data_IF_954917777128
#
_entry.id   IF_954917777128
#
_cell.length_a   1.000
_cell.length_b   1.000
_cell.length_c   1.000
_cell.angle_alpha   90.00
_cell.angle_beta   90.00
_cell.angle_gamma   90.00
#
_symmetry.space_group_name_H-M   'P 1'
#
loop_
_entity.id
_entity.type
_entity.pdbx_description
1 polymer ?
#
# COMPACT_ATOMS: atom_id res chain seq x y z
N UNK A 1 -29.33 16.06 -31.46
CA UNK A 1 -29.46 14.76 -32.69
C UNK A 1 -28.08 14.24 -32.52
N UNK A 2 -27.87 13.17 -32.09
CA UNK A 2 -26.41 12.23 -31.73
C UNK A 2 -26.75 11.21 -32.30
N UNK A 3 -25.63 11.33 -33.44
CA UNK A 3 -24.64 9.77 -34.36
C UNK A 3 -24.12 9.09 -33.36
N UNK A 4 -24.48 7.98 -33.31
CA UNK A 4 -23.46 6.74 -32.78
C UNK A 4 -22.91 6.12 -33.79
N UNK A 5 -21.77 6.17 -33.82
CA UNK A 5 -20.89 5.04 -34.81
C UNK A 5 -20.33 4.13 -34.02
N UNK A 6 -20.61 2.75 -33.93
CA UNK A 6 -20.01 1.30 -33.62
C UNK A 6 -19.00 0.94 -34.50
N UNK A 7 -17.88 0.48 -33.99
CA UNK A 7 -16.92 -0.13 -34.76
C UNK A 7 -16.77 -1.24 -33.90
N UNK A 8 -17.62 -2.52 -33.76
CA UNK A 8 -17.55 -3.82 -32.71
C UNK A 8 -16.52 -4.37 -33.59
N UNK A 9 -15.88 -5.41 -32.58
CA UNK A 9 -15.37 -6.32 -33.21
C UNK A 9 -15.81 -7.65 -31.94
N UNK A 10 -16.74 -8.72 -32.70
CA UNK A 10 -17.34 -9.67 -32.06
C UNK A 10 -16.29 -10.54 -31.45
N UNK A 11 -16.45 -11.44 -29.96
CA UNK A 11 -16.83 -11.84 -29.11
C UNK A 11 -16.06 -11.78 -27.59
N UNK A 12 -16.24 -12.40 -27.15
CA UNK A 12 -16.71 -12.23 -25.37
C UNK A 12 -17.24 -11.13 -25.02
N UNK A 13 -18.60 -10.90 -24.57
CA UNK A 13 -18.87 -10.11 -23.81
C UNK A 13 -18.41 -9.54 -22.19
N UNK A 14 -17.74 -8.83 -22.05
CA UNK A 14 -17.39 -8.35 -20.56
C UNK A 14 -16.84 -6.50 -20.95
N UNK A 15 -17.62 -5.85 -20.34
CA UNK A 15 -17.45 -4.64 -19.61
C UNK A 15 -17.13 -3.65 -20.94
N UNK A 16 -18.49 -2.75 -21.45
CA UNK A 16 -18.00 -1.59 -22.04
C UNK A 16 -17.93 -0.44 -20.97
N UNK A 17 -16.86 0.00 -20.90
CA UNK A 17 -17.12 1.50 -20.14
C UNK A 17 -17.40 2.87 -20.72
N UNK A 18 -18.62 3.28 -20.46
CA UNK A 18 -18.76 4.50 -20.97
C UNK A 18 -17.97 5.55 -19.96
N UNK A 19 -17.27 6.55 -20.77
CA UNK A 19 -16.45 7.59 -20.41
C UNK A 19 -17.59 8.92 -20.65
N UNK A 20 -17.79 9.48 -19.45
CA UNK A 20 -18.71 10.92 -19.99
C UNK A 20 -17.80 11.86 -19.75
N UNK A 21 -16.52 12.63 -20.76
CA UNK A 21 -15.87 13.65 -20.89
C UNK A 21 -17.18 14.86 -19.95
N UNK A 22 -16.83 15.36 -18.95
CA UNK A 22 -16.74 16.60 -18.21
C UNK A 22 -15.99 17.70 -18.70
N UNK A 23 -16.55 18.80 -19.62
CA UNK A 23 -15.74 19.91 -19.94
C UNK A 23 -16.12 21.43 -19.32
N UNK A 24 -15.95 20.69 -18.04
CA UNK A 24 -16.28 21.66 -16.83
C UNK A 24 -15.77 21.37 -15.07
N UNK A 25 -14.26 21.07 -15.58
CA UNK A 25 -13.84 21.36 -13.95
C UNK A 25 -13.28 22.61 -14.03
N UNK A 26 -13.64 23.27 -13.37
CA UNK A 26 -12.84 24.60 -12.73
C UNK A 26 -11.94 24.58 -11.83
N UNK A 27 -10.87 23.96 -12.08
CA UNK A 27 -9.54 23.67 -10.86
C UNK A 27 -8.79 22.81 -11.98
N UNK A 28 -9.15 22.46 -12.75
CA UNK A 28 -7.94 21.58 -14.26
C UNK A 28 -7.61 22.64 -15.07
N UNK A 29 -6.77 23.97 -14.71
CA UNK A 29 -6.37 24.33 -16.21
C UNK A 29 -5.44 23.47 -17.33
N UNK A 30 -5.77 23.66 -18.20
CA UNK A 30 -4.59 23.12 -18.93
C UNK A 30 -3.35 23.42 -18.48
N UNK A 31 -2.91 24.50 -18.29
CA UNK A 31 -1.48 24.19 -17.87
C UNK A 31 -1.36 23.77 -16.63
N UNK A 32 -2.26 23.06 -15.85
CA UNK A 32 -1.82 22.83 -14.65
C UNK A 32 -1.96 21.37 -14.66
N UNK A 33 -2.38 20.86 -16.13
CA UNK A 33 -2.53 19.62 -16.38
C UNK A 33 -0.91 18.93 -17.56
N UNK A 34 -0.68 19.82 -18.11
CA UNK A 34 0.90 19.94 -18.22
C UNK A 34 1.94 19.67 -17.68
N UNK A 35 1.62 21.04 -16.56
CA UNK A 35 2.77 20.99 -15.26
C UNK A 35 3.07 19.56 -14.36
N UNK A 36 1.46 18.92 -14.53
CA UNK A 36 1.54 17.65 -14.02
C UNK A 36 2.05 16.11 -15.05
N UNK A 37 1.24 16.22 -16.35
CA UNK A 37 2.08 15.77 -17.53
C UNK A 37 4.05 15.33 -17.42
N UNK A 38 4.18 16.85 -17.20
CA UNK A 38 5.77 16.87 -17.34
C UNK A 38 6.39 16.63 -16.08
N UNK A 39 6.02 16.71 -14.58
CA UNK A 39 6.48 16.21 -13.48
C UNK A 39 6.44 14.36 -13.71
N UNK A 40 5.24 13.94 -14.23
CA UNK A 40 5.22 12.66 -13.97
C UNK A 40 6.08 11.97 -15.31
N UNK A 41 6.57 12.43 -16.59
CA UNK A 41 7.44 12.44 -17.77
C UNK A 41 8.70 12.40 -17.18
N UNK A 42 9.05 13.31 -16.04
CA UNK A 42 10.58 13.72 -15.32
C UNK A 42 10.82 12.28 -14.72
N UNK A 43 9.33 12.34 -13.70
CA UNK A 43 9.97 10.64 -12.72
C UNK A 43 9.76 9.41 -13.69
N UNK A 44 9.37 9.07 -14.44
CA UNK A 44 8.72 7.90 -15.59
C UNK A 44 10.76 7.98 -16.00
N UNK A 45 11.37 9.02 -16.13
CA UNK A 45 12.96 9.11 -16.69
C UNK A 45 13.43 8.88 -15.33
N UNK A 46 13.45 9.37 -14.31
CA UNK A 46 14.09 8.95 -13.25
C UNK A 46 13.85 7.62 -12.84
N UNK A 47 13.04 7.24 -13.15
CA UNK A 47 12.69 5.64 -12.80
C UNK A 47 13.63 4.76 -13.60
N UNK A 48 13.32 5.14 -15.24
CA UNK A 48 14.13 4.14 -16.09
C UNK A 48 15.76 4.72 -15.76
N UNK A 49 16.36 6.14 -15.42
CA UNK A 49 17.81 5.69 -15.05
C UNK A 49 18.00 5.08 -14.02
N UNK A 50 17.27 5.10 -12.81
CA UNK A 50 17.52 3.75 -11.66
C UNK A 50 17.66 2.27 -12.55
N UNK A 51 16.81 2.11 -13.18
CA UNK A 51 16.36 0.87 -13.61
C UNK A 51 18.13 0.57 -14.44
N UNK A 52 18.53 1.63 -15.48
CA UNK A 52 19.76 1.91 -16.69
C UNK A 52 20.96 1.70 -15.22
N UNK A 53 20.86 2.27 -14.06
CA UNK A 53 22.16 2.47 -13.07
C UNK A 53 22.44 0.94 -12.32
N UNK A 54 20.74 0.64 -12.33
CA UNK A 54 21.26 -1.29 -11.87
C UNK A 54 21.96 -2.21 -12.37
N UNK A 55 21.78 -1.42 -13.89
CA UNK A 55 22.60 -2.43 -14.43
C UNK A 55 24.13 -1.82 -14.64
N UNK A 56 24.30 -1.18 -14.76
CA UNK A 56 26.11 -0.27 -14.25
C UNK A 56 26.51 -0.60 -12.92
N UNK A 57 25.74 -0.62 -11.80
CA UNK A 57 26.23 -1.22 -10.29
C UNK A 57 26.62 -2.30 -10.61
N UNK A 58 27.39 -3.19 -11.01
CA UNK A 58 27.73 -4.40 -11.12
C UNK A 58 28.34 -4.95 -9.98
N UNK A 59 27.11 -5.66 -8.96
CA UNK A 59 27.14 -7.14 -8.74
C UNK A 59 26.40 -7.95 -9.83
N UNK A 60 27.44 -8.35 -10.90
CA UNK A 60 26.77 -8.71 -11.91
C UNK A 60 26.39 -10.46 -11.68
N UNK A 61 24.58 -10.40 -12.48
CA UNK A 61 24.11 -11.54 -12.20
C UNK A 61 24.93 -12.95 -12.79
N UNK A 62 26.05 -12.71 -13.21
CA UNK A 62 26.95 -13.92 -13.37
C UNK A 62 27.42 -14.55 -12.09
N UNK A 63 28.13 -13.85 -10.76
CA UNK A 63 27.93 -14.45 -9.79
C UNK A 63 26.87 -15.34 -9.70
N UNK A 64 25.53 -15.12 -9.74
CA UNK A 64 24.35 -16.20 -9.61
C UNK A 64 24.22 -16.88 -10.79
N UNK A 65 24.71 -17.02 -11.76
CA UNK A 65 24.54 -17.81 -12.98
C UNK A 65 25.27 -19.11 -12.45
N UNK A 66 26.11 -19.77 -11.36
CA UNK A 66 26.53 -20.72 -11.30
C UNK A 66 25.72 -22.04 -10.76
N UNK A 67 24.81 -21.55 -10.40
CA UNK A 67 23.33 -22.75 -10.11
C UNK A 67 22.08 -22.45 -11.33
N UNK A 68 22.45 -21.66 -12.41
CA UNK A 68 20.54 -21.70 -13.31
C UNK A 68 21.42 -21.73 -14.60
N UNK A 69 22.46 -22.54 -14.66
CA UNK A 69 22.22 -22.77 -16.45
C UNK A 69 21.70 -24.09 -16.91
N UNK A 70 20.49 -24.42 -16.24
CA UNK A 70 19.80 -25.44 -16.53
C UNK A 70 18.17 -24.52 -16.59
N UNK A 71 17.79 -23.39 -16.37
CA UNK A 71 16.47 -22.59 -15.88
C UNK A 71 16.46 -21.70 -17.33
N UNK A 72 17.28 -20.77 -17.91
CA UNK A 72 17.83 -20.16 -18.75
C UNK A 72 17.38 -20.71 -20.43
N UNK A 73 18.36 -22.23 -19.91
CA UNK A 73 18.44 -22.66 -21.68
C UNK A 73 17.00 -23.03 -22.21
N UNK A 74 15.84 -22.84 -21.78
CA UNK A 74 14.61 -23.92 -22.14
C UNK A 74 13.41 -22.37 -22.75
N UNK A 75 13.72 -21.23 -22.62
CA UNK A 75 13.08 -19.77 -22.85
C UNK A 75 13.45 -19.54 -24.52
N UNK A 76 14.63 -18.95 -24.95
CA UNK A 76 14.69 -18.69 -25.99
C UNK A 76 14.47 -17.16 -26.08
N UNK A 77 13.88 -16.36 -25.34
CA UNK A 77 13.79 -14.98 -24.50
C UNK A 77 15.33 -14.47 -24.31
N UNK A 78 14.86 -13.16 -24.58
CA UNK A 78 15.99 -12.23 -23.87
C UNK A 78 15.59 -11.41 -22.93
N UNK A 79 17.05 -11.13 -22.16
CA UNK A 79 16.93 -11.17 -20.27
C UNK A 79 15.69 -10.07 -20.14
N UNK A 80 15.67 -8.63 -20.96
CA UNK A 80 14.93 -7.92 -20.49
C UNK A 80 13.35 -8.31 -20.53
N UNK A 81 12.88 -9.07 -21.67
CA UNK A 81 11.37 -9.66 -21.88
C UNK A 81 11.24 -10.41 -20.73
N UNK A 82 12.00 -11.03 -19.92
CA UNK A 82 12.07 -12.17 -19.36
C UNK A 82 11.75 -11.00 -17.72
N UNK A 83 12.66 -10.19 -17.74
CA UNK A 83 12.44 -9.67 -16.45
C UNK A 83 11.32 -8.59 -16.54
N UNK A 84 10.50 -7.92 -17.38
CA UNK A 84 9.34 -7.67 -18.19
C UNK A 84 7.96 -8.35 -17.34
N UNK A 85 7.89 -9.88 -17.61
CA UNK A 85 7.27 -10.60 -17.57
C UNK A 85 7.11 -11.11 -15.76
N UNK A 86 8.05 -11.52 -15.55
CA UNK A 86 8.22 -11.69 -13.99
C UNK A 86 7.60 -10.38 -13.54
N UNK A 87 8.09 -9.40 -13.56
CA UNK A 87 7.52 -8.11 -12.71
C UNK A 87 5.97 -7.68 -13.06
N UNK A 88 5.39 -8.29 -14.27
CA UNK A 88 4.45 -8.14 -14.72
C UNK A 88 3.46 -9.37 -13.68
N UNK A 89 4.07 -10.38 -13.56
CA UNK A 89 3.21 -11.61 -12.89
C UNK A 89 3.06 -11.32 -11.17
N UNK A 90 4.28 -10.76 -10.96
CA UNK A 90 4.40 -10.14 -9.83
C UNK A 90 3.22 -9.38 -9.06
N UNK A 91 3.26 -8.10 -9.94
CA UNK A 91 2.17 -7.11 -10.04
C UNK A 91 0.70 -7.79 -9.79
N UNK A 92 0.57 -8.76 -10.99
CA UNK A 92 -0.68 -9.09 -11.21
C UNK A 92 -1.19 -10.39 -9.90
N UNK A 93 0.02 -11.23 -9.53
CA UNK A 93 -0.68 -12.47 -8.54
C UNK A 93 -0.63 -10.90 -7.17
N UNK A 94 -0.27 -10.10 -6.53
CA UNK A 94 -0.51 -9.28 -5.90
C UNK A 94 -2.00 -8.29 -5.80
N UNK A 95 -2.27 -8.05 -6.97
CA UNK A 95 -3.42 -7.95 -7.43
C UNK A 95 -4.66 -8.66 -7.64
N UNK A 96 -4.56 -9.93 -7.53
CA UNK A 96 -5.35 -10.77 -8.18
C UNK A 96 -5.43 -11.82 -6.92
N UNK A 97 -3.68 -12.59 -6.61
CA UNK A 97 -3.99 -13.35 -5.38
C UNK A 97 -3.82 -14.89 -5.97
N UNK A 98 -3.45 -15.30 -7.09
CA UNK A 98 -3.78 -16.86 -7.46
C UNK A 98 -3.17 -17.44 -6.81
N UNK A 99 -3.11 -18.79 -6.86
CA UNK A 99 -2.39 -19.66 -5.93
C UNK A 99 -1.43 -19.85 -7.07
N UNK A 100 -0.07 -19.84 -6.20
CA UNK A 100 1.50 -20.36 -7.28
C UNK A 100 1.38 -21.49 -7.70
N UNK A 101 0.71 -22.74 -7.29
CA UNK A 101 0.40 -23.43 -8.46
C UNK A 101 -0.13 -23.48 -9.21
N UNK A 102 -1.26 -22.40 -9.65
CA UNK A 102 -2.02 -22.22 -10.78
C UNK A 102 -1.07 -21.89 -11.39
N UNK A 103 -0.27 -20.10 -11.16
CA UNK A 103 0.26 -19.59 -11.77
C UNK A 103 1.85 -20.79 -12.37
N UNK A 104 2.47 -21.46 -12.13
CA UNK A 104 3.50 -22.23 -12.09
C UNK A 104 2.74 -22.78 -13.43
N UNK A 105 1.45 -23.44 -13.17
CA UNK A 105 1.25 -24.14 -14.65
C UNK A 105 1.28 -23.81 -15.71
N UNK A 106 0.57 -22.33 -15.86
CA UNK A 106 0.03 -21.58 -16.61
C UNK A 106 1.73 -20.76 -17.36
N UNK A 107 2.69 -20.87 -16.31
CA UNK A 107 3.97 -20.61 -16.89
C UNK A 107 5.01 -22.22 -16.99
N UNK A 108 4.23 -23.22 -17.11
CA UNK A 108 5.53 -24.40 -17.12
C UNK A 108 6.35 -23.66 -16.09
N UNK A 109 6.30 -23.75 -15.04
CA UNK A 109 7.72 -23.92 -13.79
C UNK A 109 6.94 -24.47 -13.23
N UNK A 110 7.79 -24.87 -11.88
CA UNK A 110 7.93 -25.36 -10.85
C UNK A 110 7.28 -24.31 -9.43
N UNK A 111 6.40 -25.00 -9.07
CA UNK A 111 6.06 -23.85 -7.73
C UNK A 111 7.28 -23.25 -7.25
N UNK A 112 8.65 -23.78 -6.92
CA UNK A 112 9.38 -23.87 -6.37
C UNK A 112 10.25 -22.49 -7.60
N UNK A 113 10.15 -22.54 -8.66
CA UNK A 113 10.69 -21.57 -9.27
C UNK A 113 9.68 -20.55 -9.31
N UNK A 114 8.65 -20.47 -9.38
CA UNK A 114 7.69 -19.55 -9.06
C UNK A 114 7.79 -18.25 -7.67
N UNK A 115 7.76 -19.51 -7.00
CA UNK A 115 8.25 -18.56 -5.67
C UNK A 115 9.86 -17.93 -4.97
N UNK A 116 10.49 -18.54 -5.85
CA UNK A 116 12.03 -17.79 -6.06
C UNK A 116 11.50 -16.23 -6.71
N UNK A 117 11.34 -16.71 -7.88
CA UNK A 117 10.91 -15.32 -9.31
C UNK A 117 10.37 -14.55 -8.35
N UNK A 118 8.87 -14.72 -7.73
CA UNK A 118 8.36 -13.81 -6.73
C UNK A 118 8.75 -12.86 -5.86
N UNK A 119 9.47 -13.90 -4.96
CA UNK A 119 10.22 -13.23 -3.83
C UNK A 119 11.78 -12.65 -4.06
N UNK A 120 12.33 -12.57 -5.26
CA UNK A 120 13.24 -11.54 -6.02
C UNK A 120 12.68 -10.45 -6.60
N UNK A 121 11.67 -10.54 -7.62
CA UNK A 121 10.73 -9.49 -7.94
C UNK A 121 10.36 -8.88 -6.44
N UNK A 122 9.78 -9.03 -5.75
CA UNK A 122 8.93 -8.37 -4.20
C UNK A 122 10.11 -7.69 -3.74
N UNK A 123 11.73 -8.36 -3.65
CA UNK A 123 12.26 -7.60 -3.19
C UNK A 123 13.76 -7.00 -4.08
N UNK A 124 13.37 -6.71 -4.90
CA UNK A 124 13.84 -5.94 -6.14
C UNK A 124 12.73 -4.87 -6.10
N UNK A 125 11.31 -4.42 -5.88
CA UNK A 125 9.96 -3.57 -5.78
C UNK A 125 10.67 -2.89 -4.66
N UNK A 126 10.56 -3.76 -3.36
CA UNK A 126 11.11 -3.43 -2.26
C UNK A 126 12.04 -2.18 -2.04
N UNK A 127 13.75 -2.65 -2.52
CA UNK A 127 14.84 -2.32 -2.82
C UNK A 127 14.67 -0.60 -3.02
N UNK A 128 13.74 -0.93 -4.33
CA UNK A 128 14.07 0.41 -5.80
C UNK A 128 13.26 1.14 -5.58
N UNK A 129 11.75 0.85 -5.41
CA UNK A 129 10.08 1.68 -5.70
C UNK A 129 9.56 1.90 -4.42
N UNK A 130 9.65 1.01 -3.10
CA UNK A 130 9.11 1.71 -1.78
C UNK A 130 9.43 2.98 -1.24
N UNK A 131 10.89 2.80 -1.11
CA UNK A 131 11.56 4.00 -0.67
C UNK A 131 11.02 5.18 -1.51
N UNK A 132 11.14 4.96 -2.83
CA UNK A 132 10.96 6.45 -3.95
C UNK A 132 9.18 6.62 -3.61
N UNK A 133 8.71 5.43 -2.86
CA UNK A 133 6.94 6.00 -3.31
C UNK A 133 6.41 6.45 -1.77
N UNK A 134 7.20 5.71 -0.69
CA UNK A 134 7.13 5.79 0.47
C UNK A 134 8.01 6.40 1.26
N UNK A 135 7.99 7.84 2.08
CA UNK A 135 8.99 8.70 2.74
C UNK A 135 8.16 9.17 3.78
N UNK A 136 8.66 9.17 4.67
CA UNK A 136 8.14 10.14 5.82
C UNK A 136 8.60 11.49 5.71
N UNK A 137 7.54 12.51 6.09
CA UNK A 137 7.50 13.65 5.19
C UNK A 137 8.09 14.72 6.76
N UNK A 138 9.58 14.15 6.26
CA UNK A 138 10.52 15.57 6.42
C UNK A 138 10.48 17.12 6.57
N UNK A 139 9.75 16.59 5.03
CA UNK A 139 9.83 18.11 4.67
C UNK A 139 8.18 18.31 4.18
N UNK A 140 7.75 18.41 5.21
CA UNK A 140 5.86 18.98 5.51
C UNK A 140 5.92 20.44 4.94
N UNK A 141 5.75 20.84 4.19
CA UNK A 141 6.03 22.44 4.19
C UNK A 141 4.50 22.67 4.85
N UNK A 142 4.17 23.91 5.68
CA UNK A 142 3.35 24.15 6.61
C UNK A 142 1.95 24.82 5.48
N UNK A 143 0.86 23.60 5.10
CA UNK A 143 -0.39 23.53 4.37
C UNK A 143 -1.21 23.21 5.45
N UNK A 144 -1.72 24.85 5.94
CA UNK A 144 -2.88 24.57 6.55
C UNK A 144 -4.00 23.89 5.40
N UNK A 145 -4.77 22.97 5.77
CA UNK A 145 -5.77 22.54 5.51
C UNK A 145 -7.18 23.51 5.99
N UNK A 146 -8.22 23.55 4.85
CA UNK A 146 -9.18 24.56 5.03
C UNK A 146 -10.04 24.33 6.07
N UNK A 147 -9.93 22.63 6.50
CA UNK A 147 -11.31 22.40 7.44
C UNK A 147 -10.70 21.64 8.49
N UNK A 148 -9.61 21.64 8.71
CA UNK A 148 -8.86 21.14 9.76
C UNK A 148 -8.12 19.81 9.32
N UNK A 149 -6.55 19.76 10.27
CA UNK A 149 -6.36 19.89 11.55
C UNK A 149 -5.65 20.93 11.74
N UNK A 150 -5.07 21.48 13.07
CA UNK A 150 -3.68 22.13 13.41
C UNK A 150 -2.73 22.06 12.35
N UNK A 151 -1.68 22.99 12.38
CA UNK A 151 -0.61 23.47 11.26
C UNK A 151 0.55 22.16 11.61
N UNK A 152 0.48 21.71 13.04
CA UNK A 152 1.46 20.31 13.59
C UNK A 152 0.81 19.19 13.10
N UNK A 153 -0.76 18.95 13.44
CA UNK A 153 -1.29 17.86 12.72
C UNK A 153 -1.00 17.49 11.34
N UNK A 154 0.24 17.09 11.08
CA UNK A 154 0.38 16.05 9.47
C UNK A 154 0.32 14.73 9.06
N UNK A 155 0.08 13.99 10.04
CA UNK A 155 -0.01 12.07 9.82
C UNK A 155 -1.64 11.87 10.42
N UNK A 156 -2.05 11.18 9.81
CA UNK A 156 -3.02 9.75 10.39
C UNK A 156 -2.79 8.78 10.47
N UNK A 157 -2.73 7.80 11.40
CA UNK A 157 -2.21 6.34 11.58
C UNK A 157 -3.48 5.86 12.37
N UNK A 158 -3.78 4.51 11.56
CA UNK A 158 -4.27 3.64 11.51
C UNK A 158 -3.69 2.41 11.05
N UNK A 159 -4.42 1.24 12.42
CA UNK A 159 -3.95 -0.28 11.52
C UNK A 159 -4.81 -0.97 10.53
N UNK A 160 -4.37 -1.78 9.83
CA UNK A 160 -5.01 -2.78 9.31
C UNK A 160 -4.44 -4.27 9.25
N UNK A 161 -5.55 -4.99 9.21
CA UNK A 161 -5.04 -6.54 9.22
C UNK A 161 -4.85 -7.52 8.04
N UNK A 162 -3.94 -8.17 8.21
CA UNK A 162 -4.16 -9.34 6.64
C UNK A 162 -4.67 -10.49 7.19
N UNK A 163 -5.39 -11.34 6.96
CA UNK A 163 -6.44 -12.65 7.40
C UNK A 163 -5.43 -13.54 7.26
N UNK A 164 -5.46 -14.51 8.17
CA UNK A 164 -4.55 -15.93 8.08
C UNK A 164 -5.16 -16.70 8.20
N UNK A 165 -4.92 -18.09 7.66
CA UNK A 165 -5.78 -19.33 8.43
C UNK A 165 -5.44 -19.22 10.12
N UNK A 166 -6.12 -20.48 10.24
CA UNK A 166 -6.23 -20.85 11.33
C UNK A 166 -4.78 -21.19 12.18
N UNK A 167 -4.15 -20.84 13.33
CA UNK A 167 -2.50 -21.67 13.73
C UNK A 167 -2.86 -22.85 14.30
N UNK A 168 -2.00 -23.73 14.22
CA UNK A 168 -2.21 -25.47 14.00
C UNK A 168 -2.13 -25.39 15.80
N UNK A 169 -1.41 -24.56 16.34
CA UNK A 169 -1.22 -24.72 18.15
C UNK A 169 -2.26 -23.56 18.57
N UNK A 170 -2.25 -24.22 19.96
CA UNK A 170 -2.98 -23.02 21.05
C UNK A 170 -2.20 -21.77 21.24
N UNK A 171 -0.85 -21.71 21.00
CA UNK A 171 -0.27 -20.40 21.65
C UNK A 171 -0.29 -19.92 20.43
N UNK A 172 0.16 -20.37 18.99
CA UNK A 172 -0.25 -19.23 18.22
C UNK A 172 -1.47 -18.64 17.60
N UNK A 173 -2.67 -19.65 17.95
CA UNK A 173 -3.86 -19.20 18.04
C UNK A 173 -4.31 -17.95 18.84
N UNK A 174 -3.68 -17.89 20.13
CA UNK A 174 -3.58 -16.60 21.11
C UNK A 174 -2.98 -15.39 20.77
N UNK A 175 -1.94 -15.45 20.02
CA UNK A 175 -0.84 -14.48 19.69
C UNK A 175 -1.08 -13.81 18.09
N UNK A 176 -2.12 -14.90 17.36
CA UNK A 176 -2.63 -14.08 16.17
C UNK A 176 -3.88 -13.86 16.19
N UNK A 177 -4.90 -13.85 17.18
CA UNK A 177 -6.12 -14.18 17.79
C UNK A 177 -6.13 -12.40 17.02
N UNK A 178 -7.11 -11.92 16.29
CA UNK A 178 -8.07 -10.84 15.92
C UNK A 178 -9.13 -11.13 15.34
N UNK A 179 -10.26 -10.36 16.37
CA UNK A 179 -11.91 -10.60 16.23
C UNK A 179 -12.51 -9.93 15.34
N UNK A 180 -11.76 -9.00 14.29
CA UNK A 180 -12.14 -8.70 13.02
C UNK A 180 -11.45 -9.18 11.75
N UNK A 181 -11.31 -10.21 11.82
CA UNK A 181 -10.84 -11.19 10.83
C UNK A 181 -11.76 -11.96 10.77
N UNK A 182 -12.29 -12.76 9.04
CA UNK A 182 -12.70 -13.32 8.96
C UNK A 182 -12.46 -14.92 9.35
N UNK A 183 -11.15 -15.47 9.81
CA UNK A 183 -11.03 -16.47 10.17
C UNK A 183 -10.78 -16.26 11.72
N UNK A 184 -10.59 -14.99 12.38
CA UNK A 184 -10.37 -14.86 13.94
C UNK A 184 -9.09 -14.71 13.95
N UNK A 185 -7.84 -14.56 13.00
CA UNK A 185 -6.35 -14.39 12.94
C UNK A 185 -6.12 -13.74 12.04
N UNK A 186 -5.09 -13.39 12.35
CA UNK A 186 -4.71 -12.02 11.42
C UNK A 186 -3.43 -11.80 11.83
N UNK A 187 -2.45 -11.17 10.70
CA UNK A 187 -1.61 -10.11 11.29
C UNK A 187 -1.46 -8.51 10.92
N UNK A 188 -0.97 -7.73 11.68
CA UNK A 188 -1.47 -6.54 11.45
C UNK A 188 -0.14 -5.50 11.35
N UNK A 189 -0.73 -4.28 10.30
CA UNK A 189 0.38 -3.12 9.92
C UNK A 189 0.13 -2.25 10.18
N UNK A 190 0.41 -1.22 10.98
CA UNK A 190 0.32 0.23 11.16
C UNK A 190 0.80 1.02 9.88
N UNK A 191 -0.07 1.95 9.53
CA UNK A 191 0.39 2.58 8.22
C UNK A 191 -0.05 3.97 9.30
N UNK A 192 0.36 4.94 7.88
CA UNK A 192 0.48 6.44 8.13
C UNK A 192 0.13 7.26 6.56
N UNK A 193 -0.84 8.08 6.74
CA UNK A 193 -1.15 9.03 5.63
C UNK A 193 -0.72 10.42 6.03
N UNK A 194 -0.79 11.38 5.28
CA UNK A 194 -1.48 12.34 4.92
C UNK A 194 -2.37 12.95 5.10
N UNK A 195 -2.77 14.33 4.76
CA UNK A 195 -4.25 15.05 4.37
C UNK A 195 -4.35 14.75 2.91
N UNK A 196 -3.53 14.67 1.83
CA UNK A 196 -3.75 14.41 0.61
C UNK A 196 -3.82 13.10 -0.05
N UNK A 197 -4.30 12.32 1.15
CA UNK A 197 -4.31 10.46 1.29
C UNK A 197 -3.10 10.01 0.70
N UNK A 198 -2.32 10.39 0.91
CA UNK A 198 -0.55 9.68 0.30
C UNK A 198 -0.09 9.27 1.58
N UNK A 199 0.29 7.32 1.40
CA UNK A 199 0.96 6.50 2.54
C UNK A 199 2.34 7.28 2.69
N UNK A 200 2.62 7.77 3.91
CA UNK A 200 4.02 7.98 4.08
C UNK A 200 4.89 7.28 4.79
N UNK A 201 4.36 6.28 6.01
CA UNK A 201 4.68 5.33 6.66
C UNK A 201 4.00 3.94 6.49
N UNK A 202 5.05 2.45 6.37
CA UNK A 202 4.14 1.38 7.29
C UNK A 202 5.43 0.48 7.88
N UNK A 203 4.84 0.42 8.77
CA UNK A 203 5.67 -0.43 9.78
C UNK A 203 5.53 -2.21 9.51
N UNK A 204 6.72 -2.88 9.97
CA UNK A 204 6.69 -4.16 9.71
C UNK A 204 5.38 -4.91 10.14
N UNK A 205 5.41 -5.88 9.80
CA UNK A 205 3.94 -6.74 10.17
C UNK A 205 4.40 -7.16 11.60
N UNK A 206 2.97 -6.79 12.85
CA UNK A 206 2.50 -7.55 13.66
C UNK A 206 1.79 -8.91 14.34
N UNK A 207 1.97 -9.71 15.01
CA UNK A 207 1.00 -10.29 15.49
C UNK A 207 -0.29 -10.00 15.60
N UNK A 208 -1.53 -10.99 15.12
CA UNK A 208 -3.36 -9.91 15.68
C UNK A 208 -3.15 -9.48 16.80
N UNK A 209 -2.63 -9.81 17.84
CA UNK A 209 -3.07 -10.10 19.39
C UNK A 209 -2.27 -8.73 20.24
N UNK A 210 -1.61 -8.10 19.16
CA UNK A 210 -0.74 -7.02 19.74
C UNK A 210 -1.58 -5.74 19.68
N UNK A 211 -1.41 -4.90 20.47
CA UNK A 211 -2.32 -3.81 20.62
C UNK A 211 -1.86 -2.74 19.79
N UNK A 212 -2.93 -1.71 19.39
CA UNK A 212 -2.64 -0.73 18.56
C UNK A 212 -1.18 0.23 18.98
N UNK A 213 -1.47 0.33 20.02
CA UNK A 213 -0.96 1.77 20.50
C UNK A 213 0.77 0.76 21.26
N UNK A 214 0.67 -0.36 21.30
CA UNK A 214 2.11 -1.55 21.47
C UNK A 214 2.65 -1.13 20.02
N UNK A 215 1.67 -1.76 18.73
CA UNK A 215 2.67 -1.56 17.38
C UNK A 215 2.98 0.12 17.25
N UNK A 216 2.19 1.36 17.64
CA UNK A 216 2.87 2.48 17.81
C UNK A 216 3.91 2.88 18.28
N UNK A 217 4.43 2.41 19.59
CA UNK A 217 5.30 2.54 20.23
C UNK A 217 6.78 1.72 20.19
N UNK A 218 6.04 0.38 19.73
CA UNK A 218 7.45 0.12 18.74
C UNK A 218 7.99 0.14 17.02
N UNK A 219 6.97 0.90 16.76
CA UNK A 219 7.51 1.48 15.64
C UNK A 219 8.29 2.41 15.48
N UNK A 220 9.14 2.43 14.27
CA UNK A 220 9.94 3.73 13.85
C UNK A 220 9.17 5.09 13.76
N UNK A 221 7.77 5.26 13.75
CA UNK A 221 7.22 6.21 13.24
C UNK A 221 7.24 7.21 14.41
N UNK A 222 6.84 6.80 15.96
CA UNK A 222 7.52 7.67 16.90
C UNK A 222 8.76 8.53 16.57
N UNK A 223 10.09 8.26 16.01
CA UNK A 223 11.19 8.92 16.04
C UNK A 223 10.94 9.75 15.46
N UNK A 224 10.14 10.54 14.16
CA UNK A 224 9.86 11.40 13.42
C UNK A 224 8.61 11.86 13.32
N UNK A 225 7.86 12.00 14.67
CA UNK A 225 7.27 12.72 15.25
C UNK A 225 7.64 13.81 16.21
N UNK A 226 7.36 14.91 16.41
CA UNK A 226 7.47 15.58 17.31
C UNK A 226 6.59 17.10 17.42
N UNK A 227 6.87 18.37 18.13
CA UNK A 227 5.76 19.29 18.55
C UNK A 227 5.22 20.06 17.01
N UNK A 228 5.64 20.21 15.70
CA UNK A 228 5.03 20.55 14.44
C UNK A 228 4.95 19.03 13.81
N UNK A 229 4.90 18.33 14.18
CA UNK A 229 4.64 16.65 13.52
C UNK A 229 3.61 15.92 14.05
N UNK A 230 2.80 16.31 14.54
CA UNK A 230 1.12 15.33 15.55
C UNK A 230 0.68 14.29 14.61
N UNK A 231 0.56 13.16 15.01
CA UNK A 231 -0.34 12.05 14.92
C UNK A 231 -2.12 12.38 15.32
N UNK A 232 -2.70 12.29 14.31
CA UNK A 232 -3.99 11.78 14.49
C UNK A 232 -3.95 10.05 14.40
N UNK A 233 -5.12 9.70 15.38
CA UNK A 233 -5.38 8.41 15.57
C UNK A 233 -6.30 7.77 16.09
N UNK A 234 -6.98 6.78 16.56
CA UNK A 234 -8.06 6.57 16.96
C UNK A 234 -8.20 6.26 18.44
N UNK A 235 -9.14 5.73 19.45
CA UNK A 235 -8.98 6.09 20.97
C UNK A 235 -8.35 4.95 21.73
N UNK A 236 -7.86 3.62 20.61
CA UNK A 236 -6.82 2.82 20.86
C UNK A 236 -5.48 3.10 21.06
N UNK A 237 -5.21 4.22 20.75
CA UNK A 237 -3.87 5.26 20.86
C UNK A 237 -3.79 6.47 21.85
N UNK A 238 -4.45 6.03 22.74
CA UNK A 238 -4.77 7.14 24.04
C UNK A 238 -3.50 7.16 24.62
N UNK A 239 -2.83 8.31 25.42
CA UNK A 239 -2.05 8.26 26.45
C UNK A 239 -0.42 8.16 26.02
N UNK A 240 0.01 8.51 24.22
CA UNK A 240 1.42 8.79 23.40
C UNK A 240 1.33 9.87 23.29
N UNK A 241 2.58 10.47 23.45
CA UNK A 241 2.78 11.68 23.69
C UNK A 241 2.51 12.13 21.90
N UNK A 242 2.35 13.33 21.23
CA UNK A 242 2.17 13.82 19.82
C UNK A 242 0.65 13.50 19.52
N UNK A 243 0.11 12.07 19.74
CA UNK A 243 -0.93 11.78 19.45
C UNK A 243 -2.60 12.24 19.93
N UNK A 244 -3.11 12.60 19.08
CA UNK A 244 -4.52 13.31 19.23
C UNK A 244 -5.39 12.62 18.98
N UNK A 245 -6.23 12.34 19.62
CA UNK A 245 -7.42 11.32 19.86
C UNK A 245 -8.55 11.75 20.34
N UNK A 246 -9.79 11.14 19.64
CA UNK A 246 -11.24 11.68 20.23
C UNK A 246 -11.61 11.79 21.60
N UNK A 247 -12.15 12.92 21.93
CA UNK A 247 -12.46 13.01 23.16
C UNK A 247 -13.28 12.28 24.08
N UNK A 248 -12.97 11.72 25.19
CA UNK A 248 -13.85 10.15 25.48
C UNK A 248 -15.14 11.56 26.46
N UNK A 249 -16.57 10.87 26.22
CA UNK A 249 -18.06 11.43 27.06
C UNK A 249 -17.12 10.85 28.72
N UNK A 250 -17.13 12.38 29.43
CA UNK A 250 -17.29 12.33 30.70
C UNK A 250 -18.41 11.22 31.29
N UNK A 251 -18.12 10.74 32.87
CA UNK A 251 -19.09 9.95 33.29
C UNK A 251 -19.99 10.60 33.33
N UNK A 252 -21.42 10.02 33.77
CA UNK A 252 -22.71 10.65 33.62
C UNK A 252 -22.67 12.25 33.23
N UNK A 253 -21.88 12.93 32.30
CA UNK A 253 -21.86 14.10 31.73
C UNK A 253 -22.36 13.89 30.54
N UNK A 254 -23.25 15.08 29.61
CA UNK A 254 -22.65 15.13 28.02
C UNK A 254 -21.39 15.55 27.32
N UNK A 255 -20.79 15.23 26.12
CA UNK A 255 -20.12 15.60 25.53
C UNK A 255 -20.25 17.25 25.43
N UNK A 256 -19.32 18.07 25.80
CA UNK A 256 -19.57 19.41 25.08
C UNK A 256 -19.71 19.73 24.28
N UNK A 257 -20.48 20.89 23.45
CA UNK A 257 -21.00 21.39 21.51
C UNK A 257 -19.17 20.97 21.23
N UNK A 258 -18.63 21.85 21.73
CA UNK A 258 -16.92 22.03 21.65
C UNK A 258 -15.96 20.66 21.27
N UNK A 259 -16.65 20.04 22.00
CA UNK A 259 -15.62 18.58 22.12
C UNK A 259 -16.18 17.62 20.98
N UNK A 260 -17.36 17.34 20.88
CA UNK A 260 -18.23 16.89 19.54
C UNK A 260 -17.34 17.42 18.28
N UNK A 261 -17.53 19.12 18.08
CA UNK A 261 -17.07 19.69 16.97
C UNK A 261 -15.53 19.14 16.99
N UNK A 262 -14.81 19.12 17.90
CA UNK A 262 -13.31 18.76 17.90
C UNK A 262 -13.51 16.78 17.47
N UNK A 263 -14.02 16.29 17.80
CA UNK A 263 -14.14 14.71 17.66
C UNK A 263 -15.05 14.37 15.61
N UNK A 264 -15.37 15.73 15.73
CA UNK A 264 -16.02 15.19 14.15
C UNK A 264 -14.96 16.13 13.56
N UNK A 265 -14.06 17.29 13.72
CA UNK A 265 -13.16 16.98 12.62
C UNK A 265 -12.20 16.05 12.52
N UNK A 266 -11.96 15.34 13.75
CA UNK A 266 -10.72 14.58 14.04
C UNK A 266 -11.22 13.22 13.20
N UNK A 267 -12.46 12.46 13.78
CA UNK A 267 -13.31 11.88 12.92
C UNK A 267 -12.76 11.67 10.98
N UNK A 268 -13.60 12.96 10.82
CA UNK A 268 -13.66 13.57 9.52
C UNK A 268 -12.45 13.82 8.51
N UNK A 269 -11.11 13.68 9.56
CA UNK A 269 -9.82 13.51 8.92
C UNK A 269 -9.33 11.61 9.10
N UNK A 270 -9.89 11.56 9.72
CA UNK A 270 -9.78 9.89 9.62
C UNK A 270 -10.33 9.00 8.77
N UNK A 271 -11.55 9.19 8.13
CA UNK A 271 -11.41 8.56 7.23
C UNK A 271 -10.98 8.88 5.41
N UNK A 272 -9.54 9.49 5.65
CA UNK A 272 -8.61 9.60 4.89
C UNK A 272 -7.62 8.14 4.81
N UNK A 273 -7.19 8.09 6.01
CA UNK A 273 -6.49 6.53 5.96
C UNK A 273 -7.75 5.11 6.26
N UNK A 274 -9.01 5.41 6.42
CA UNK A 274 -10.04 4.23 6.54
C UNK A 274 -9.88 4.20 5.02
N UNK A 275 -9.92 4.91 4.38
CA UNK A 275 -10.32 5.21 2.68
C UNK A 275 -9.19 4.32 2.18
N UNK A 276 -8.08 4.73 2.94
CA UNK A 276 -6.98 4.34 2.28
C UNK A 276 -6.77 2.56 2.49
N UNK A 277 -6.90 2.32 3.75
CA UNK A 277 -7.16 0.72 4.38
C UNK A 277 -8.10 -0.06 3.27
N UNK A 278 -9.28 0.04 2.95
CA UNK A 278 -10.37 -0.37 1.79
C UNK A 278 -9.57 -0.16 0.62
N UNK A 279 -8.88 0.82 0.30
CA UNK A 279 -7.91 0.50 -1.21
C UNK A 279 -7.10 -0.47 -1.46
N UNK A 280 -6.44 -0.41 -0.10
CA UNK A 280 -5.11 -1.83 0.08
C UNK A 280 -6.24 -2.59 0.00
N UNK A 281 -7.27 -2.87 0.67
CA UNK A 281 -8.10 -4.35 0.67
C UNK A 281 -8.31 -4.47 -1.07
N UNK A 282 -8.34 -4.07 -1.85
CA UNK A 282 -8.64 -4.30 -3.43
C UNK A 282 -7.50 -5.15 -3.78
N UNK A 283 -6.17 -5.03 -3.71
CA UNK A 283 -5.14 -5.90 -3.69
C UNK A 283 -5.33 -7.47 -3.08
N UNK A 284 -6.12 -8.40 -3.57
CA UNK A 284 -6.43 -9.21 -3.03
C UNK A 284 -5.53 -10.41 -2.08
N UNK A 285 -4.19 -9.86 -2.27
CA UNK A 285 -3.27 -10.44 -1.69
C UNK A 285 -3.19 -9.65 0.17
N UNK A 286 -3.91 -8.75 0.20
CA UNK A 286 -4.23 -8.01 1.23
C UNK A 286 -5.49 -8.09 1.82
N UNK A 287 -6.81 -8.26 1.01
CA UNK A 287 -7.94 -8.23 0.95
C UNK A 287 -8.69 -9.66 1.32
N UNK A 288 -7.73 -11.08 1.15
CA UNK A 288 -8.37 -12.36 0.96
C UNK A 288 -7.26 -13.05 2.32
N UNK A 289 -7.33 -14.48 2.64
CA UNK A 289 -6.74 -14.96 3.27
C UNK A 289 -5.27 -15.25 2.62
N UNK A 290 -4.40 -14.41 3.46
CA UNK A 290 -2.74 -14.58 3.11
C UNK A 290 -2.44 -16.46 3.61
N UNK A 291 -1.87 -17.18 2.28
CA UNK A 291 -1.02 -18.44 1.91
C UNK A 291 -0.02 -18.83 1.74
N UNK A 292 0.87 -17.87 2.34
CA UNK A 292 2.49 -18.01 2.45
C UNK A 292 2.81 -18.38 4.03
N UNK A 293 3.59 -18.74 4.57
CA UNK A 293 4.39 -18.84 5.48
C UNK A 293 3.92 -17.60 6.90
N UNK A 294 3.17 -17.85 7.64
CA UNK A 294 2.94 -16.19 8.66
C UNK A 294 3.29 -16.27 9.65
N UNK A 295 4.92 -16.67 9.96
CA UNK A 295 6.35 -16.78 10.64
C UNK A 295 7.38 -16.36 10.09
N UNK A 296 6.89 -15.96 8.76
CA UNK A 296 7.87 -15.12 7.77
C UNK A 296 7.68 -13.64 7.54
N UNK A 297 8.03 -12.78 8.97
CA UNK A 297 7.49 -11.62 9.22
C UNK A 297 8.22 -10.59 8.05
N UNK A 298 9.58 -10.85 7.73
CA UNK A 298 10.23 -10.25 6.43
C UNK A 298 9.40 -10.07 5.32
N UNK A 299 8.85 -11.58 4.62
CA UNK A 299 8.78 -11.58 3.36
C UNK A 299 7.45 -11.09 3.67
N UNK A 300 6.71 -10.85 4.41
CA UNK A 300 4.88 -10.13 4.57
C UNK A 300 5.10 -8.84 4.61
N UNK A 301 5.98 -8.63 6.02
CA UNK A 301 6.32 -7.09 5.55
C UNK A 301 6.96 -6.07 4.35
N UNK A 302 7.47 -6.95 3.82
CA UNK A 302 8.11 -6.44 2.42
C UNK A 302 6.64 -6.70 1.46
N UNK A 303 5.87 -7.46 1.03
CA UNK A 303 4.54 -7.50 0.63
C UNK A 303 3.88 -6.07 0.94
N UNK A 304 3.57 -5.69 2.10
CA UNK A 304 3.23 -4.76 2.80
C UNK A 304 3.33 -3.62 2.39
N UNK A 305 4.60 -3.47 2.27
CA UNK A 305 5.65 -2.29 2.27
C UNK A 305 5.15 -1.86 0.55
N UNK A 306 5.90 -2.85 -0.51
CA UNK A 306 5.81 -2.72 -1.76
C UNK A 306 4.16 -2.50 -1.99
N UNK A 307 3.05 -3.28 -2.00
CA UNK A 307 1.31 -2.95 -1.95
C UNK A 307 1.16 -1.73 -1.49
N UNK A 308 1.39 -1.09 -0.40
CA UNK A 308 1.58 0.58 -0.23
C UNK A 308 1.81 1.06 -1.01
N UNK A 309 3.27 1.33 -1.73
CA UNK A 309 3.97 1.95 -2.53
C UNK A 309 2.94 2.30 -3.59
N UNK A 310 2.70 0.93 -4.70
CA UNK A 310 1.90 0.18 -5.32
C UNK A 310 0.28 1.19 -5.18
N UNK A 311 -0.12 1.05 -4.21
CA UNK A 311 -1.37 2.29 -3.69
C UNK A 311 -1.09 3.25 -3.73
N UNK A 312 -0.22 3.93 -3.30
CA UNK A 312 0.29 5.48 -3.64
C UNK A 312 0.48 5.86 -5.37
N UNK A 313 1.22 4.78 -6.22
CA UNK A 313 0.89 5.13 -7.33
C UNK A 313 -0.14 4.77 -7.78
N UNK A 314 -1.27 4.23 -7.84
CA UNK A 314 -2.48 4.01 -8.04
C UNK A 314 -3.35 5.57 -7.59
N UNK A 315 -3.24 6.36 -6.30
CA UNK A 315 -3.76 6.95 -5.36
C UNK A 315 -3.19 8.06 -6.30
N UNK A 316 -2.36 8.16 -7.16
CA UNK A 316 -2.04 9.45 -7.76
C UNK A 316 -2.65 9.56 -9.24
N UNK A 317 -2.84 8.00 -9.76
CA UNK A 317 -3.68 8.28 -10.52
C UNK A 317 -5.35 8.48 -10.60
N UNK A 318 -5.75 7.83 -9.51
CA UNK A 318 -7.45 8.20 -9.30
C UNK A 318 -7.32 7.87 -7.78
N UNK A 319 -7.10 9.17 -7.25
CA UNK A 319 -7.13 9.72 -6.10
C UNK A 319 -8.67 9.42 -5.22
N UNK A 320 -8.84 9.14 -4.31
CA UNK A 320 -9.82 9.05 -3.06
C UNK A 320 -10.87 10.56 -3.30
N UNK A 321 -11.27 10.21 -3.51
CA UNK A 321 -12.90 11.05 -3.72
C UNK A 321 -13.09 11.84 -2.10
N UNK A 322 -12.51 12.94 -1.89
CA UNK A 322 -12.92 13.66 -0.96
C UNK A 322 -14.55 14.18 -0.21
#
# INVERSE_FOLDING_TARGET
>A
MLTWTCIGSEKSGLYTHYYRHRDTCNYCTPELEEERQQKMEEKQVVIQQHFQALDDTQRPWSEWKRSDESCIQHTGHDVEQVQQLYSMFTLWYSKHYHSERYIATELNLTQKTLDYFLSSVQDTLHTCVYPELISLPADMSNRTTTYGPEEHHKLIVDSTFIAIPQPGDSIQRKAYYHARSPTNYALKVEMACDFHHRIVYVSECYKGSVHDITMLGESELLEHVNDSVQIIADKGYIDEEYVVTPRKKPHERELAEKDKNFNRSINSARAAIENINQRLKTYAIFGSIYRGAIDDFYKITKIAQVVSALCNMNLNKHPIRK
#
